data_IF_341717420570
#
_entry.id   IF_341717420570
#
_cell.length_a   1.000
_cell.length_b   1.000
_cell.length_c   1.000
_cell.angle_alpha   90.00
_cell.angle_beta   90.00
_cell.angle_gamma   90.00
#
_symmetry.space_group_name_H-M   'P 1'
#
loop_
_entity.id
_entity.type
_entity.pdbx_description
1 polymer ?
#
# COMPACT_ATOMS: atom_id res chain seq x y z
N UNK A 1 31.63 -70.02 -15.81
CA UNK A 1 31.31 -69.00 -14.40
C UNK A 1 31.68 -67.60 -14.66
N UNK A 2 30.91 -66.84 -15.04
CA UNK A 2 30.83 -65.67 -14.67
C UNK A 2 29.77 -65.02 -13.68
N UNK A 3 30.53 -64.68 -12.20
CA UNK A 3 29.17 -64.17 -11.72
C UNK A 3 29.54 -62.42 -11.71
N UNK A 4 28.41 -61.86 -12.08
CA UNK A 4 28.11 -60.50 -11.94
C UNK A 4 27.76 -60.16 -10.60
N UNK A 5 28.32 -59.66 -10.06
CA UNK A 5 28.00 -58.72 -8.49
C UNK A 5 26.64 -57.32 -9.06
N UNK A 6 25.84 -57.38 -8.56
CA UNK A 6 24.97 -56.31 -8.80
C UNK A 6 24.53 -55.08 -7.68
N UNK A 7 25.62 -54.35 -7.97
CA UNK A 7 25.14 -53.21 -6.57
C UNK A 7 23.91 -52.98 -6.49
N UNK A 8 23.10 -52.88 -5.90
CA UNK A 8 21.62 -52.29 -5.59
C UNK A 8 22.72 -51.08 -4.56
N UNK A 9 21.98 -50.05 -5.28
CA UNK A 9 22.20 -48.59 -4.18
C UNK A 9 20.84 -48.57 -3.78
N UNK A 10 20.55 -48.88 -2.35
CA UNK A 10 19.19 -48.37 -1.62
C UNK A 10 19.45 -46.77 -1.83
N UNK A 11 18.13 -45.96 -2.45
CA UNK A 11 18.16 -45.25 -1.97
C UNK A 11 16.60 -44.71 -1.08
N UNK A 12 17.62 -44.26 0.21
CA UNK A 12 16.35 -43.91 1.17
C UNK A 12 15.90 -42.63 0.90
N UNK A 13 15.02 -42.31 0.43
CA UNK A 13 13.97 -41.04 0.24
C UNK A 13 13.44 -41.05 1.47
N UNK A 14 13.77 -40.39 2.44
CA UNK A 14 13.09 -39.46 3.63
C UNK A 14 12.15 -38.79 2.70
N UNK A 15 10.36 -39.65 2.75
CA UNK A 15 9.55 -38.62 2.72
C UNK A 15 9.02 -38.10 4.23
N UNK A 16 10.13 -36.59 4.81
CA UNK A 16 9.34 -35.62 5.71
C UNK A 16 7.89 -35.42 4.97
N UNK A 17 6.90 -36.20 6.13
CA UNK A 17 5.33 -35.75 5.65
C UNK A 17 5.33 -34.81 6.71
N UNK A 18 5.65 -33.08 5.75
CA UNK A 18 5.54 -32.50 7.04
C UNK A 18 3.71 -32.30 6.23
N UNK A 19 3.37 -32.11 7.56
CA UNK A 19 1.86 -32.18 7.54
C UNK A 19 1.82 -30.46 6.87
N UNK A 20 1.32 -30.16 5.67
CA UNK A 20 0.76 -29.17 5.72
C UNK A 20 -0.03 -28.23 6.25
N UNK A 21 0.57 -26.88 6.88
CA UNK A 21 -0.19 -26.30 7.94
C UNK A 21 -1.11 -26.12 7.65
N UNK A 22 -2.31 -26.51 8.26
CA UNK A 22 -3.69 -25.80 7.84
C UNK A 22 -3.62 -24.44 7.62
N UNK A 23 -4.01 -23.77 6.29
CA UNK A 23 -3.82 -22.52 5.72
C UNK A 23 -4.33 -21.57 6.64
N UNK A 24 -5.44 -21.98 7.97
CA UNK A 24 -5.72 -20.60 8.87
C UNK A 24 -4.68 -20.69 9.62
N UNK A 25 -3.91 -21.22 9.86
CA UNK A 25 -2.51 -20.86 11.31
C UNK A 25 -1.45 -20.49 10.51
N UNK A 26 -1.27 -20.60 8.92
CA UNK A 26 -0.45 -19.87 8.17
C UNK A 26 -0.15 -18.49 9.10
N UNK A 27 -1.25 -17.97 9.01
CA UNK A 27 -0.88 -16.51 9.39
C UNK A 27 -0.01 -16.08 10.65
N UNK A 28 0.16 -17.25 11.69
CA UNK A 28 1.22 -17.11 12.86
C UNK A 28 2.78 -17.17 12.32
N UNK A 29 3.37 -18.27 11.50
CA UNK A 29 4.41 -18.35 10.88
C UNK A 29 4.50 -17.06 9.88
N UNK A 30 4.11 -15.89 9.44
CA UNK A 30 3.95 -14.93 8.97
C UNK A 30 4.06 -14.00 9.95
N UNK A 31 3.80 -13.93 10.99
CA UNK A 31 3.32 -12.80 11.99
C UNK A 31 4.89 -13.48 12.54
N UNK A 32 5.44 -14.40 13.12
CA UNK A 32 6.70 -14.49 13.55
C UNK A 32 7.75 -13.75 12.67
N UNK A 33 8.17 -14.10 10.87
CA UNK A 33 8.69 -13.39 10.35
C UNK A 33 8.65 -12.25 10.48
N UNK A 34 7.82 -11.42 10.41
CA UNK A 34 7.00 -9.95 10.80
C UNK A 34 8.12 -9.40 11.95
N UNK A 35 7.43 -9.85 12.83
CA UNK A 35 7.88 -9.45 13.82
C UNK A 35 9.61 -9.79 14.61
N UNK A 36 10.37 -10.93 13.96
CA UNK A 36 11.63 -11.14 13.96
C UNK A 36 12.56 -9.86 13.36
N UNK A 37 12.11 -9.10 12.43
CA UNK A 37 12.92 -7.91 11.62
C UNK A 37 13.06 -7.57 13.15
N UNK A 38 14.64 -6.45 12.92
CA UNK A 38 15.13 -5.71 13.80
C UNK A 38 14.22 -4.23 13.44
N UNK A 39 13.57 -3.82 12.57
CA UNK A 39 12.93 -2.94 12.65
C UNK A 39 11.35 -3.17 13.21
N UNK A 40 10.70 -4.36 13.45
CA UNK A 40 9.84 -4.41 14.36
C UNK A 40 9.78 -5.24 16.09
N UNK A 41 10.95 -4.88 16.55
CA UNK A 41 11.56 -4.81 17.93
C UNK A 41 10.75 -4.63 18.67
N UNK A 42 9.89 -3.73 19.16
CA UNK A 42 8.81 -3.37 19.95
C UNK A 42 7.44 -3.78 19.71
N UNK A 43 6.95 -4.70 18.75
CA UNK A 43 6.36 -6.27 18.37
C UNK A 43 6.42 -7.07 18.42
N UNK A 44 7.97 -7.59 19.03
CA UNK A 44 7.84 -9.29 19.72
C UNK A 44 7.18 -10.28 20.28
N UNK A 45 6.39 -9.31 20.91
CA UNK A 45 5.00 -10.08 21.97
C UNK A 45 3.56 -10.17 21.18
N UNK A 46 3.53 -9.54 19.69
CA UNK A 46 2.58 -9.66 18.95
C UNK A 46 1.70 -10.91 18.77
N UNK A 47 0.29 -11.03 19.08
CA UNK A 47 -0.50 -11.70 18.73
C UNK A 47 -1.47 -11.62 17.46
N UNK A 48 -1.89 -12.95 16.72
CA UNK A 48 -3.19 -12.78 16.23
C UNK A 48 -4.57 -12.50 16.71
N UNK A 49 -5.70 -12.42 16.61
CA UNK A 49 -6.76 -12.33 17.03
C UNK A 49 -7.72 -12.36 15.95
N UNK A 50 -9.00 -12.62 16.16
CA UNK A 50 -10.24 -12.99 15.15
C UNK A 50 -10.10 -12.98 14.08
N UNK A 51 -9.09 -14.48 13.81
CA UNK A 51 -8.54 -14.95 12.49
C UNK A 51 -9.79 -15.81 11.71
N UNK A 52 -10.40 -15.19 10.74
CA UNK A 52 -11.36 -14.90 10.01
C UNK A 52 -10.80 -15.16 8.69
N UNK A 53 -11.60 -16.48 7.58
CA UNK A 53 -11.92 -16.31 6.52
C UNK A 53 -12.45 -14.84 5.49
N UNK A 54 -12.32 -14.32 4.52
CA UNK A 54 -13.01 -13.60 4.41
C UNK A 54 -13.23 -12.98 2.56
N UNK A 55 -14.26 -12.66 2.13
CA UNK A 55 -14.81 -13.07 0.86
C UNK A 55 -15.04 -11.56 0.58
N UNK A 56 -14.91 -11.16 -0.59
CA UNK A 56 -15.46 -10.05 -1.10
C UNK A 56 -16.94 -9.85 -0.52
N UNK A 57 -17.88 -8.69 -0.22
CA UNK A 57 -19.04 -8.50 -0.03
C UNK A 57 -19.62 -9.28 -1.67
N UNK A 58 -20.79 -9.77 -2.15
CA UNK A 58 -21.37 -10.46 -3.28
C UNK A 58 -21.55 -9.68 -3.68
N UNK A 59 -22.49 -8.22 -3.05
CA UNK A 59 -23.71 -7.36 -3.71
C UNK A 59 -22.45 -6.26 -3.78
N UNK A 60 -21.32 -5.98 -3.90
CA UNK A 60 -20.53 -4.87 -4.50
C UNK A 60 -21.03 -4.28 -5.41
N UNK A 61 -20.95 -3.29 -5.55
CA UNK A 61 -21.38 -2.12 -6.72
C UNK A 61 -20.20 -2.09 -7.87
N UNK A 62 -19.36 -2.30 -7.11
CA UNK A 62 -18.16 -2.36 -7.66
C UNK A 62 -17.46 -3.50 -7.44
N UNK A 63 -17.78 -4.54 -8.02
CA UNK A 63 -16.54 -6.11 -7.48
C UNK A 63 -15.26 -5.77 -8.00
N UNK A 64 -14.40 -6.21 -7.46
CA UNK A 64 -12.79 -6.76 -7.76
C UNK A 64 -12.65 -7.71 -8.02
N UNK A 65 -13.49 -9.13 -7.75
CA UNK A 65 -13.60 -10.10 -8.00
C UNK A 65 -12.15 -10.77 -6.80
N UNK A 66 -11.57 -10.35 -5.89
CA UNK A 66 -10.68 -10.72 -5.39
C UNK A 66 -10.58 -11.84 -4.56
N UNK A 67 -9.80 -12.95 -4.67
CA UNK A 67 -10.14 -14.05 -4.16
C UNK A 67 -10.22 -13.80 -2.57
N UNK A 68 -11.06 -15.45 -1.97
CA UNK A 68 -11.39 -14.70 -0.37
C UNK A 68 -9.93 -15.03 0.31
N UNK A 69 -9.30 -14.04 1.52
CA UNK A 69 -8.27 -14.17 2.31
C UNK A 69 -8.44 -14.80 3.89
N UNK A 70 -7.53 -15.31 4.02
CA UNK A 70 -7.41 -15.20 5.59
C UNK A 70 -6.99 -13.69 6.30
N UNK A 71 -8.08 -13.25 7.12
CA UNK A 71 -7.36 -12.11 7.85
C UNK A 71 -7.56 -12.08 9.59
N UNK A 72 -6.72 -11.51 10.05
CA UNK A 72 -6.37 -11.69 11.36
C UNK A 72 -5.81 -9.97 11.86
N UNK A 73 -6.77 -9.49 13.08
CA UNK A 73 -6.30 -8.45 14.04
C UNK A 73 -4.76 -8.99 14.52
N UNK A 74 -4.25 -8.00 14.36
CA UNK A 74 -2.91 -8.06 15.29
C UNK A 74 -2.83 -7.11 16.21
N UNK A 75 -2.66 -7.89 18.08
CA UNK A 75 -2.48 -6.80 18.48
C UNK A 75 -1.24 -6.93 19.26
N UNK A 76 -0.98 -5.73 19.53
CA UNK A 76 0.59 -5.06 19.67
C UNK A 76 0.87 -4.61 20.93
N UNK A 77 1.96 -3.96 21.50
CA UNK A 77 2.41 -2.84 22.69
C UNK A 77 1.56 -2.37 22.85
N UNK A 78 1.22 -1.45 24.05
CA UNK A 78 0.63 -0.77 24.57
C UNK A 78 -1.03 -0.38 23.81
N UNK A 79 -1.14 -1.53 23.44
CA UNK A 79 -2.71 -1.43 22.53
C UNK A 79 -2.81 -0.79 21.45
N UNK A 80 -1.34 -0.63 20.62
CA UNK A 80 -1.23 -0.92 19.14
C UNK A 80 -1.80 -2.08 18.54
N UNK A 81 -2.59 -1.39 17.83
CA UNK A 81 -2.99 -2.74 16.33
C UNK A 81 -2.44 -2.71 15.01
N UNK A 82 -3.05 -4.31 14.53
CA UNK A 82 -2.24 -3.85 12.74
C UNK A 82 -3.47 -5.12 12.65
N UNK A 83 -3.26 -5.47 11.08
CA UNK A 83 -3.69 -6.35 10.79
C UNK A 83 -2.87 -7.24 9.55
N UNK A 84 -3.37 -8.46 9.57
CA UNK A 84 -2.76 -9.76 9.02
C UNK A 84 -3.59 -10.27 7.71
N UNK A 85 -3.39 -10.25 6.52
CA UNK A 85 -3.83 -10.99 5.30
C UNK A 85 -2.77 -11.89 4.77
N UNK A 86 -3.51 -13.09 4.52
CA UNK A 86 -2.69 -14.28 3.81
C UNK A 86 -4.03 -14.88 2.75
N UNK A 87 -3.16 -15.96 1.90
CA UNK A 87 -4.11 -16.22 0.81
C UNK A 87 -4.70 -17.39 1.27
N UNK A 88 -6.08 -17.79 1.31
CA UNK A 88 -7.16 -18.81 1.43
C UNK A 88 -6.91 -19.83 0.76
N UNK A 89 -6.08 -20.03 -0.03
CA UNK A 89 -5.43 -21.35 -1.47
C UNK A 89 -4.18 -21.16 -1.48
N UNK A 90 -3.55 -21.95 -2.18
CA UNK A 90 -2.46 -22.14 -2.33
C UNK A 90 -1.17 -23.07 -1.00
N UNK A 91 -0.25 -21.91 -0.79
CA UNK A 91 1.34 -22.28 0.18
C UNK A 91 0.42 -21.05 0.71
N UNK A 92 -0.57 -20.43 1.03
CA UNK A 92 -1.22 -19.50 2.03
C UNK A 92 -0.44 -18.53 2.22
N UNK A 93 0.50 -17.51 1.23
CA UNK A 93 1.19 -16.80 1.10
C UNK A 93 1.14 -15.38 1.30
N UNK A 94 1.67 -14.40 2.22
CA UNK A 94 1.34 -13.36 2.48
C UNK A 94 0.49 -12.02 1.42
N UNK A 95 -0.46 -11.19 1.83
CA UNK A 95 -1.36 -11.08 1.08
C UNK A 95 -0.67 -9.61 1.61
N UNK A 96 -0.99 -8.92 2.44
CA UNK A 96 -1.10 -7.57 3.24
C UNK A 96 -0.81 -7.64 5.00
N UNK A 97 0.17 -6.35 5.75
CA UNK A 97 0.15 -6.33 6.67
C UNK A 97 0.02 -4.88 6.85
N UNK A 98 -0.08 -4.35 8.33
CA UNK A 98 0.51 -3.03 8.60
C UNK A 98 0.62 -3.28 10.44
N UNK A 99 1.52 -2.82 10.78
CA UNK A 99 1.31 -2.58 12.05
C UNK A 99 1.71 -0.99 12.80
N UNK A 100 0.49 -0.43 13.04
CA UNK A 100 0.07 0.81 13.81
C UNK A 100 1.47 1.30 14.61
N UNK A 101 2.28 1.87 13.92
CA UNK A 101 3.51 1.93 14.24
C UNK A 101 4.12 2.95 13.41
N UNK A 102 5.59 3.36 13.77
CA UNK A 102 6.69 4.45 13.21
C UNK A 102 7.40 2.91 12.58
N UNK A 103 7.57 3.12 11.54
CA UNK A 103 8.12 1.85 10.33
C UNK A 103 9.54 3.04 10.08
N UNK A 104 10.66 2.21 10.19
CA UNK A 104 11.77 3.17 9.49
C UNK A 104 12.66 1.71 9.59
N UNK A 105 13.30 1.57 8.26
CA UNK A 105 14.17 0.74 7.87
C UNK A 105 14.68 1.25 6.36
N UNK A 106 16.44 0.73 6.72
CA UNK A 106 17.36 0.84 5.31
C UNK A 106 18.05 -0.27 5.64
N UNK A 107 18.18 -0.64 4.64
CA UNK A 107 19.00 -2.50 4.46
C UNK A 107 18.85 -3.29 3.02
N UNK A 108 19.52 -4.44 3.89
CA UNK A 108 19.20 -5.74 2.07
C UNK A 108 17.89 -6.21 1.49
N UNK A 109 17.25 -6.32 2.80
CA UNK A 109 15.80 -6.88 2.94
C UNK A 109 14.77 -5.97 2.30
N UNK A 110 14.69 -4.85 2.29
CA UNK A 110 13.96 -3.63 2.27
C UNK A 110 14.05 -2.39 2.52
N UNK A 111 13.50 -1.10 2.01
CA UNK A 111 13.74 0.26 2.19
C UNK A 111 12.50 0.94 2.50
N UNK A 112 12.59 2.01 3.05
CA UNK A 112 11.37 2.74 3.41
C UNK A 112 11.83 4.26 3.32
N UNK A 113 11.27 5.44 2.11
CA UNK A 113 11.73 6.58 2.39
C UNK A 113 10.75 7.57 3.69
N UNK A 114 11.43 8.32 4.79
CA UNK A 114 10.99 8.97 5.58
C UNK A 114 10.66 10.22 5.29
N UNK A 115 9.52 11.00 5.83
CA UNK A 115 9.01 12.40 5.93
C UNK A 115 8.67 12.69 4.81
N UNK A 116 8.01 11.29 3.83
CA UNK A 116 6.35 11.52 3.38
C UNK A 116 5.32 11.77 4.36
N UNK A 117 4.47 12.73 4.11
CA UNK A 117 2.88 12.98 4.76
C UNK A 117 2.23 12.18 4.80
N UNK A 118 1.71 11.52 5.64
CA UNK A 118 0.56 11.07 5.38
C UNK A 118 -1.00 11.62 5.77
N UNK A 119 -1.63 12.28 4.56
CA UNK A 119 -3.16 12.28 4.29
C UNK A 119 -3.88 11.87 4.48
N UNK A 120 -4.82 11.76 5.28
CA UNK A 120 -6.20 10.95 5.52
C UNK A 120 -7.16 12.29 4.36
N UNK A 121 -7.80 11.21 3.86
CA UNK A 121 -9.08 11.67 2.94
C UNK A 121 -9.62 12.05 4.50
N UNK A 122 -10.85 13.48 3.99
CA UNK A 122 -11.61 14.06 4.75
C UNK A 122 -12.97 14.44 3.64
N UNK A 123 -13.83 15.27 4.30
CA UNK A 123 -15.08 15.55 4.32
C UNK A 123 -14.65 17.13 3.13
N UNK A 124 -15.36 17.32 1.98
CA UNK A 124 -15.58 18.51 1.68
C UNK A 124 -17.32 18.31 0.84
N UNK A 125 -17.40 20.12 0.68
CA UNK A 125 -19.01 20.02 0.37
C UNK A 125 -19.45 19.74 -1.41
N UNK A 126 -19.85 19.17 -1.45
CA UNK A 126 -20.61 18.71 -3.14
C UNK A 126 -20.90 19.82 -3.76
N UNK A 127 -21.36 19.44 -4.64
CA UNK A 127 -22.38 20.57 -5.81
C UNK A 127 -23.85 20.62 -4.94
N UNK A 128 -24.26 19.66 -4.29
CA UNK A 128 -25.30 19.32 -3.68
C UNK A 128 -25.21 19.23 -2.46
N UNK A 129 -24.76 20.49 -2.23
CA UNK A 129 -24.19 20.82 -0.46
C UNK A 129 -24.13 19.43 0.34
N UNK A 130 -23.96 18.61 0.08
CA UNK A 130 -23.81 16.90 0.43
C UNK A 130 -22.06 16.76 0.80
N UNK A 131 -21.84 16.23 2.12
CA UNK A 131 -20.98 16.00 2.12
C UNK A 131 -20.01 15.00 0.61
N UNK A 132 -19.32 14.95 0.37
CA UNK A 132 -18.38 14.49 -0.62
C UNK A 132 -16.77 14.18 -0.29
N UNK A 133 -16.16 13.26 -0.45
CA UNK A 133 -14.45 12.90 -0.11
C UNK A 133 -13.42 13.54 -1.04
N UNK A 134 -12.47 14.05 -0.34
CA UNK A 134 -11.41 14.85 -1.16
C UNK A 134 -11.26 13.64 -2.00
N UNK A 135 -11.33 13.07 -2.50
CA UNK A 135 -10.43 11.95 -3.55
C UNK A 135 -9.41 10.89 -2.77
N UNK A 136 -8.69 9.93 -3.36
CA UNK A 136 -7.73 9.60 -3.22
C UNK A 136 -6.23 9.65 -3.99
N UNK A 137 -6.86 10.10 -4.93
CA UNK A 137 -6.10 10.89 -6.27
C UNK A 137 -5.40 11.88 -5.91
N UNK A 138 -5.83 13.09 -5.47
CA UNK A 138 -5.36 14.30 -5.06
C UNK A 138 -4.75 14.13 -3.46
N UNK A 139 -5.64 13.12 -2.96
CA UNK A 139 -4.68 13.22 -1.46
C UNK A 139 -3.79 12.51 -1.20
N UNK A 140 -2.94 11.21 -2.28
CA UNK A 140 -2.13 10.66 -2.36
C UNK A 140 -0.77 11.57 -2.96
N UNK A 141 -1.43 12.58 -4.35
CA UNK A 141 -0.75 13.38 -5.11
C UNK A 141 -0.40 14.58 -3.81
N UNK A 142 -0.74 14.94 -3.42
CA UNK A 142 -0.77 15.85 -2.14
C UNK A 142 0.68 15.60 -1.10
N UNK A 143 0.70 14.55 -1.00
CA UNK A 143 1.79 13.76 -0.09
C UNK A 143 3.20 13.59 -1.07
N UNK A 144 2.81 13.34 -2.38
CA UNK A 144 4.65 13.35 -2.69
C UNK A 144 4.62 14.67 -3.45
N UNK A 145 3.81 15.68 -3.81
CA UNK A 145 4.45 16.72 -3.90
C UNK A 145 4.76 17.66 -2.70
N UNK A 146 3.87 17.36 -1.45
CA UNK A 146 4.81 18.07 -0.34
C UNK A 146 6.19 17.47 -0.15
N UNK A 147 6.31 16.09 0.04
CA UNK A 147 7.85 15.67 0.28
C UNK A 147 8.90 16.40 -0.78
N UNK A 148 8.18 16.13 -2.21
CA UNK A 148 9.31 17.41 -2.88
C UNK A 148 9.27 19.00 -2.85
N UNK A 149 8.29 19.12 -2.41
CA UNK A 149 8.16 20.90 -1.61
C UNK A 149 9.10 21.00 -0.64
N UNK A 150 8.97 20.25 0.38
CA UNK A 150 9.89 20.67 1.47
C UNK A 150 11.56 19.92 0.98
N UNK A 151 11.43 18.83 0.13
CA UNK A 151 13.27 18.62 -0.31
C UNK A 151 13.71 19.54 -1.04
N UNK A 152 13.43 19.92 -2.08
CA UNK A 152 13.99 20.49 -3.44
C UNK A 152 13.23 22.18 -3.39
N UNK A 153 11.59 21.50 -3.54
CA UNK A 153 11.01 22.71 -4.61
C UNK A 153 10.28 23.45 -3.19
N UNK A 154 10.31 23.79 -2.95
CA UNK A 154 9.54 24.92 -1.83
C UNK A 154 8.59 25.74 -2.58
N UNK A 155 8.91 26.21 -3.64
CA UNK A 155 7.56 26.73 -4.79
C UNK A 155 6.61 25.83 -4.74
N UNK A 156 6.52 24.40 -4.99
CA UNK A 156 5.45 23.61 -5.13
C UNK A 156 4.44 23.67 -3.84
N UNK A 157 4.89 23.94 -2.47
CA UNK A 157 3.71 24.33 -2.02
C UNK A 157 2.92 25.07 -2.16
N UNK A 158 3.09 26.33 -2.90
CA UNK A 158 2.42 27.31 -3.09
C UNK A 158 2.85 28.77 -2.37
N UNK A 159 2.58 29.64 -2.86
CA UNK A 159 2.78 31.05 -2.33
C UNK A 159 2.63 31.67 -1.31
N UNK A 160 1.00 30.75 -0.70
CA UNK A 160 0.85 30.76 0.54
C UNK A 160 1.77 29.38 1.37
N UNK A 161 2.12 29.04 2.61
CA UNK A 161 2.37 28.36 3.28
C UNK A 161 1.32 26.94 3.52
N UNK A 162 0.65 26.63 2.87
CA UNK A 162 -0.91 26.29 2.61
C UNK A 162 -0.91 25.12 3.67
N UNK A 163 -1.71 24.67 3.95
CA UNK A 163 -2.26 23.29 4.83
C UNK A 163 -2.05 22.60 4.23
N UNK A 164 -1.95 20.97 4.37
CA UNK A 164 -2.10 19.77 3.67
C UNK A 164 -3.44 19.89 2.91
N UNK A 165 -4.22 20.19 3.66
CA UNK A 165 -5.64 20.20 3.10
C UNK A 165 -6.23 21.46 1.69
N UNK A 166 -5.21 22.05 2.01
CA UNK A 166 -5.03 23.11 0.64
C UNK A 166 -4.78 22.54 -0.35
N UNK A 167 -3.26 22.13 0.03
CA UNK A 167 -2.66 21.66 -1.43
C UNK A 167 -3.92 20.16 -1.90
N UNK A 168 -4.18 19.76 -0.92
CA UNK A 168 -5.46 18.12 -1.86
C UNK A 168 -6.05 18.92 -2.84
N UNK A 169 -6.78 20.02 -1.94
CA UNK A 169 -7.95 21.22 -2.35
C UNK A 169 -7.52 21.60 -4.18
N UNK A 170 -6.31 22.01 -4.09
CA UNK A 170 -5.61 22.78 -4.74
C UNK A 170 -5.66 21.78 -6.34
N UNK A 171 -5.08 20.01 -5.81
CA UNK A 171 -4.84 19.39 -6.97
C UNK A 171 -6.63 19.11 -7.41
N UNK A 172 -7.50 18.58 -6.43
CA UNK A 172 -8.38 18.67 -6.61
C UNK A 172 -9.51 19.26 -7.91
N UNK A 173 -8.81 20.29 -7.53
CA UNK A 173 -9.66 21.43 -8.72
C UNK A 173 -9.18 21.41 -10.05
N UNK A 174 -8.25 20.79 -10.25
CA UNK A 174 -7.31 20.76 -11.55
C UNK A 174 -8.34 19.14 -12.24
N UNK A 175 -8.74 18.51 -11.71
CA UNK A 175 -9.25 17.04 -11.96
C UNK A 175 -10.47 17.16 -11.92
N UNK A 176 -10.77 15.72 -12.55
CA UNK A 176 -12.48 15.74 -13.16
C UNK A 176 -12.70 14.36 -12.56
N UNK A 177 -13.02 15.07 -11.10
CA UNK A 177 -13.67 14.36 -10.10
C UNK A 177 -15.49 13.72 -10.71
N UNK A 178 -15.07 12.34 -9.80
CA UNK A 178 -15.95 11.64 -10.42
C UNK A 178 -16.55 11.01 -8.81
N UNK A 179 -17.81 11.55 -9.03
CA UNK A 179 -18.11 11.13 -7.51
C UNK A 179 -19.01 9.27 -7.45
N UNK A 180 -18.90 9.01 -6.48
CA UNK A 180 -19.38 7.49 -6.73
C UNK A 180 -20.44 7.19 -4.98
N UNK A 181 -21.20 7.31 -4.98
CA UNK A 181 -22.41 6.82 -3.83
C UNK A 181 -22.02 6.01 -3.02
N UNK A 182 -21.69 6.28 -1.78
CA UNK A 182 -21.34 4.84 -0.96
C UNK A 182 -22.61 4.19 0.11
N UNK A 183 -22.76 3.53 -1.00
CA UNK A 183 -24.17 2.52 -0.68
C UNK A 183 -23.76 1.41 0.13
N UNK A 184 -22.31 0.80 -0.24
CA UNK A 184 -21.91 -0.32 0.28
C UNK A 184 -21.11 -0.11 2.06
N UNK A 185 -21.04 1.42 2.02
CA UNK A 185 -20.06 1.82 3.80
C UNK A 185 -19.00 1.64 3.72
N UNK A 186 -18.05 2.32 3.14
CA UNK A 186 -16.80 2.06 2.81
C UNK A 186 -16.63 3.43 3.51
N UNK A 187 -17.00 4.34 3.86
CA UNK A 187 -17.44 5.22 4.57
C UNK A 187 -17.47 5.22 6.31
N UNK A 188 -18.31 5.99 7.51
CA UNK A 188 -18.65 5.33 8.71
C UNK A 188 -19.92 5.62 8.51
N UNK A 189 -20.04 7.02 7.43
CA UNK A 189 -21.34 8.52 7.45
C UNK A 189 -21.99 8.35 5.73
N UNK A 190 -21.52 7.27 5.37
CA UNK A 190 -22.08 6.85 4.27
C UNK A 190 -22.02 8.39 2.77
N UNK A 191 -20.46 8.90 3.42
CA UNK A 191 -20.34 10.36 2.46
C UNK A 191 -19.95 9.39 1.30
N UNK A 192 -20.44 10.39 0.22
CA UNK A 192 -19.73 9.95 -1.29
C UNK A 192 -18.60 9.88 -1.52
N UNK A 193 -17.99 9.06 -2.38
CA UNK A 193 -16.39 8.52 -2.82
C UNK A 193 -16.41 9.70 -4.17
N UNK A 194 -15.16 9.95 -3.91
CA UNK A 194 -14.54 10.99 -5.29
C UNK A 194 -13.77 10.31 -5.89
N UNK A 195 -13.25 9.58 -7.36
CA UNK A 195 -12.29 9.58 -8.19
C UNK A 195 -11.99 9.68 -9.26
N UNK A 196 -10.65 9.89 -9.38
CA UNK A 196 -10.47 11.07 -11.01
C UNK A 196 -9.47 9.58 -11.41
N UNK A 197 -9.04 9.74 -12.60
CA UNK A 197 -8.37 8.39 -13.66
C UNK A 197 -6.48 9.15 -13.23
N UNK A 198 -6.25 8.06 -13.28
CA UNK A 198 -4.47 8.69 -13.23
C UNK A 198 -3.30 9.01 -14.15
N UNK A 199 -3.84 8.96 -15.47
CA UNK A 199 -3.74 9.88 -16.77
C UNK A 199 -4.12 11.23 -16.32
N UNK A 200 -5.25 11.69 -15.86
CA UNK A 200 -5.65 13.32 -15.46
C UNK A 200 -4.65 13.53 -14.31
N UNK A 201 -4.09 12.38 -13.76
CA UNK A 201 -3.45 13.27 -12.30
C UNK A 201 -1.99 13.91 -13.20
N UNK A 202 -1.88 12.66 -14.12
CA UNK A 202 -0.80 12.83 -14.91
C UNK A 202 -0.46 14.85 -15.88
N UNK A 203 -1.63 14.98 -16.23
CA UNK A 203 -1.83 15.78 -17.03
C UNK A 203 -1.69 17.32 -16.20
N UNK A 204 -2.58 17.07 -14.68
CA UNK A 204 -2.17 18.11 -13.97
C UNK A 204 -0.87 17.84 -13.34
N UNK A 205 -0.17 17.42 -12.60
CA UNK A 205 1.42 17.58 -12.40
C UNK A 205 2.02 18.10 -13.27
N UNK A 206 1.52 17.39 -14.97
CA UNK A 206 2.80 18.19 -15.83
C UNK A 206 2.47 20.01 -16.10
N UNK A 207 1.33 20.16 -15.62
CA UNK A 207 1.09 21.36 -15.65
C UNK A 207 1.50 22.25 -14.77
N UNK A 208 1.42 21.38 -13.45
CA UNK A 208 2.13 22.12 -12.46
C UNK A 208 3.55 22.44 -12.73
N UNK A 209 4.56 21.16 -12.58
CA UNK A 209 5.99 21.52 -13.42
C UNK A 209 5.96 22.70 -14.14
N UNK A 210 5.44 23.54 -15.29
CA UNK A 210 5.45 24.43 -15.69
C UNK A 210 5.22 25.46 -15.18
N UNK A 211 3.90 25.61 -14.39
CA UNK A 211 3.07 26.65 -13.57
C UNK A 211 4.60 27.24 -12.85
N UNK A 212 5.04 26.05 -11.67
CA UNK A 212 6.26 26.58 -11.00
C UNK A 212 7.53 26.45 -10.99
N UNK A 213 7.54 26.23 -12.41
CA UNK A 213 9.07 26.31 -12.88
C UNK A 213 9.87 25.33 -12.32
N UNK A 214 9.33 23.69 -12.34
CA UNK A 214 9.67 23.11 -12.07
C UNK A 214 10.83 22.25 -12.49
N UNK A 215 12.20 21.43 -12.27
CA UNK A 215 12.69 20.51 -12.83
C UNK A 215 12.72 19.36 -12.55
N UNK A 216 11.45 19.07 -13.01
CA UNK A 216 10.86 17.81 -12.23
C UNK A 216 10.25 16.83 -14.14
N UNK A 217 10.62 15.31 -14.14
CA UNK A 217 10.36 14.79 -15.43
C UNK A 217 9.20 14.09 -14.58
N UNK A 218 7.92 13.75 -15.22
CA UNK A 218 6.95 12.76 -14.95
C UNK A 218 6.29 12.07 -16.04
N UNK A 219 6.58 10.80 -15.36
CA UNK A 219 6.40 9.64 -16.46
C UNK A 219 4.86 9.22 -15.81
N UNK A 220 4.42 7.96 -16.33
CA UNK A 220 3.17 7.60 -16.20
C UNK A 220 3.59 5.82 -17.04
N UNK A 221 3.50 4.99 -16.39
CA UNK A 221 3.45 3.68 -16.71
C UNK A 221 2.79 2.39 -16.04
N UNK A 222 3.09 1.32 -16.80
CA UNK A 222 2.75 -0.17 -15.88
C UNK A 222 3.29 -0.11 -14.93
N UNK A 223 2.71 -0.21 -13.58
CA UNK A 223 3.85 -0.93 -12.20
C UNK A 223 4.73 -2.17 -12.87
N UNK A 224 5.99 -2.29 -12.47
CA UNK A 224 6.70 -3.35 -12.14
C UNK A 224 7.27 -3.05 -10.61
N UNK A 225 7.75 -3.86 -10.18
CA UNK A 225 8.70 -3.90 -8.65
C UNK A 225 9.78 -3.50 -8.94
N UNK A 226 11.14 -4.12 -10.20
CA UNK A 226 12.21 -3.23 -10.55
C UNK A 226 12.23 -2.05 -10.38
N UNK A 227 11.39 -1.33 -11.57
CA UNK A 227 10.90 0.51 -11.33
C UNK A 227 10.68 0.78 -10.01
N UNK A 228 10.17 0.57 -9.48
CA UNK A 228 9.96 1.32 -8.02
C UNK A 228 10.48 1.02 -6.96
N UNK A 229 11.21 -0.20 -6.76
CA UNK A 229 12.24 -0.57 -6.17
C UNK A 229 13.53 0.49 -6.40
N UNK A 230 13.90 0.57 -7.79
CA UNK A 230 14.61 2.04 -8.05
C UNK A 230 14.77 3.48 -8.06
N UNK A 231 12.85 3.85 -8.14
CA UNK A 231 12.34 5.16 -7.14
C UNK A 231 12.48 4.83 -5.77
N UNK A 232 12.62 4.25 -5.05
CA UNK A 232 12.58 4.01 -3.70
C UNK A 232 14.41 3.93 -3.12
N UNK A 233 14.86 3.03 -4.15
CA UNK A 233 16.69 3.19 -3.37
C UNK A 233 16.98 4.76 -4.28
N UNK A 234 16.62 5.44 -4.72
CA UNK A 234 17.07 6.92 -4.93
C UNK A 234 15.86 8.06 -3.92
N UNK A 235 15.41 7.63 -3.18
CA UNK A 235 14.72 8.00 -2.15
C UNK A 235 13.30 9.10 -3.08
N UNK A 236 13.07 8.12 -4.02
CA UNK A 236 11.78 9.25 -4.96
C UNK A 236 11.25 8.61 -4.89
N UNK A 237 9.80 8.53 -3.62
CA UNK A 237 8.27 8.35 -3.50
C UNK A 237 7.65 8.15 -5.08
N UNK A 238 6.73 7.34 -5.11
CA UNK A 238 5.82 7.42 -6.87
C UNK A 238 4.40 7.58 -5.82
N UNK A 239 3.60 8.12 -6.91
CA UNK A 239 1.44 7.10 -7.00
C UNK A 239 2.23 6.42 -7.47
N UNK A 240 0.97 5.25 -6.98
CA UNK A 240 0.59 4.14 -7.31
C UNK A 240 -0.73 3.67 -7.15
N UNK A 241 -0.90 3.13 -8.93
CA UNK A 241 -2.89 3.08 -8.71
C UNK A 241 -2.36 1.54 -8.51
N UNK A 242 -3.47 1.07 -7.57
CA UNK A 242 -3.83 -0.07 -6.94
C UNK A 242 -5.60 -0.66 -6.63
N UNK A 243 -5.80 -2.51 -6.93
CA UNK A 243 -6.95 -3.00 -6.51
C UNK A 243 -6.83 -3.49 -4.91
N UNK A 244 -7.26 -3.18 -4.05
CA UNK A 244 -7.10 -3.29 -2.81
C UNK A 244 -7.90 -3.82 -1.87
N UNK A 245 -7.90 -4.43 -0.78
CA UNK A 245 -9.40 -4.35 0.50
C UNK A 245 -9.26 -3.71 1.20
N UNK A 246 -10.35 -3.01 1.62
CA UNK A 246 -10.48 -2.29 2.60
C UNK A 246 -10.13 -2.43 3.87
N UNK A 247 -8.63 -2.07 4.33
CA UNK A 247 -7.76 -2.84 5.49
C UNK A 247 -8.87 -3.06 7.04
N UNK A 248 -9.29 -2.25 7.38
CA UNK A 248 -10.48 -2.23 8.35
C UNK A 248 -11.79 -2.49 7.72
N UNK A 249 -12.09 -3.12 6.71
CA UNK A 249 -13.48 -3.51 6.58
C UNK A 249 -13.15 -4.33 5.26
N UNK A 250 -12.59 -5.51 5.69
CA UNK A 250 -11.89 -6.37 4.41
C UNK A 250 -12.61 -6.91 3.33
N UNK A 251 -14.12 -7.18 3.48
CA UNK A 251 -15.17 -7.45 2.66
C UNK A 251 -15.08 -6.58 1.40
N UNK A 252 -14.98 -5.30 1.47
CA UNK A 252 -15.03 -4.45 0.69
C UNK A 252 -13.52 -4.34 0.21
N UNK A 253 -13.81 -3.87 -1.23
CA UNK A 253 -12.81 -3.86 -2.04
C UNK A 253 -12.96 -2.50 -3.41
N UNK A 254 -11.76 -1.79 -3.39
CA UNK A 254 -11.94 -0.77 -3.85
C UNK A 254 -10.41 -0.27 -5.07
N UNK A 255 -10.99 0.12 -6.03
CA UNK A 255 -9.21 0.78 -6.86
C UNK A 255 -9.33 2.70 -6.21
N UNK A 256 -7.70 2.06 -5.97
CA UNK A 256 -6.98 2.79 -5.29
C UNK A 256 -5.96 3.92 -5.48
N UNK A 257 -5.62 4.52 -5.01
CA UNK A 257 -4.25 5.73 -5.64
C UNK A 257 -3.64 6.32 -4.24
N UNK A 258 -2.56 5.77 -4.48
CA UNK A 258 -1.76 5.69 -2.75
C UNK A 258 -0.20 6.59 -2.74
N UNK A 259 0.80 7.13 -2.24
CA UNK A 259 2.01 6.99 -2.41
C UNK A 259 2.58 6.03 -1.83
N UNK A 260 3.48 5.29 -2.79
CA UNK A 260 4.46 4.72 -2.76
C UNK A 260 5.63 4.98 -1.63
N UNK A 261 5.93 4.83 -0.71
CA UNK A 261 7.06 4.82 0.21
C UNK A 261 8.31 4.16 0.43
N UNK A 262 7.99 2.74 0.07
CA UNK A 262 8.93 1.68 0.72
C UNK A 262 8.67 0.00 -0.29
N UNK A 263 9.52 -0.86 0.11
CA UNK A 263 9.37 -2.06 -0.43
C UNK A 263 10.35 -3.21 0.25
N UNK A 264 9.43 -4.26 0.51
CA UNK A 264 9.91 -5.05 1.67
C UNK A 264 10.14 -6.49 1.04
N UNK A 265 10.51 -7.51 1.58
CA UNK A 265 10.86 -9.09 0.86
C UNK A 265 11.29 -9.79 2.03
N UNK A 266 9.79 -10.40 1.83
CA UNK A 266 9.42 -11.24 3.62
C UNK A 266 9.10 -13.06 3.32
N UNK A 267 9.06 -14.01 3.48
CA UNK A 267 8.61 -15.08 2.96
C UNK A 267 8.55 -15.08 1.31
N UNK A 268 9.57 -14.84 0.55
CA UNK A 268 9.65 -14.99 -0.53
C UNK A 268 8.55 -13.54 -1.26
N UNK A 269 7.56 -13.15 -0.77
CA UNK A 269 6.87 -12.29 -1.19
C UNK A 269 7.28 -10.78 -1.61
N UNK A 270 7.02 -10.12 -2.51
CA UNK A 270 7.78 -8.51 -2.63
C UNK A 270 6.48 -7.83 -2.36
N UNK A 271 6.83 -6.96 -1.52
CA UNK A 271 5.53 -5.79 -0.88
C UNK A 271 6.34 -4.86 -1.24
N UNK A 272 5.14 -3.64 -1.42
CA UNK A 272 4.71 -2.46 -1.57
C UNK A 272 4.38 -1.44 -0.57
N UNK A 273 5.28 -0.80 -0.04
CA UNK A 273 5.12 -0.21 1.45
C UNK A 273 4.29 1.32 0.55
N UNK A 274 3.02 1.48 1.61
CA UNK A 274 2.30 3.03 0.81
C UNK A 274 1.79 3.53 2.09
N UNK A 275 1.78 4.72 2.28
CA UNK A 275 1.04 5.77 2.95
C UNK A 275 -0.71 5.78 1.95
N UNK A 276 -1.14 5.10 2.66
CA UNK A 276 -2.39 5.30 2.80
C UNK A 276 -3.75 6.00 3.20
N UNK A 277 -4.16 6.60 2.34
CA UNK A 277 -5.51 7.74 2.73
C UNK A 277 -6.90 7.42 3.20
N UNK A 278 -6.68 6.17 3.32
CA UNK A 278 -7.99 5.16 3.87
C UNK A 278 -7.92 4.74 4.82
N UNK A 279 -6.44 4.51 4.98
CA UNK A 279 -6.31 3.25 6.38
C UNK A 279 -6.56 3.96 7.49
N UNK A 280 -7.18 4.22 8.63
CA UNK A 280 -7.05 5.32 9.94
C UNK A 280 -5.89 4.73 10.56
N UNK A 281 -4.76 5.16 11.22
CA UNK A 281 -3.84 5.12 12.04
C UNK A 281 -3.53 6.30 12.69
N UNK A 282 -3.23 5.95 14.52
CA UNK A 282 -2.88 6.91 15.19
C UNK A 282 -1.69 7.18 14.77
N UNK A 283 -0.28 6.52 14.16
CA UNK A 283 0.40 6.73 13.60
C UNK A 283 0.86 7.47 12.50
N UNK A 284 1.38 8.55 11.88
CA UNK A 284 0.87 9.17 10.76
C UNK A 284 2.44 8.53 10.22
N UNK A 285 3.19 7.61 10.08
CA UNK A 285 4.55 7.26 9.73
C UNK A 285 4.06 5.51 9.58
N UNK A 286 2.80 5.71 9.94
CA UNK A 286 2.71 3.89 9.84
C UNK A 286 2.24 3.75 7.84
N UNK A 287 3.50 2.46 7.41
CA UNK A 287 3.32 1.98 6.05
C UNK A 287 2.42 0.48 6.18
N UNK A 288 1.35 0.89 5.13
CA UNK A 288 0.79 -0.36 4.70
C UNK A 288 1.54 -1.32 3.61
N UNK A 289 1.90 -2.38 4.01
CA UNK A 289 2.86 -3.26 3.59
C UNK A 289 1.80 -4.58 2.38
N UNK A 290 1.71 -3.96 0.95
CA UNK A 290 0.76 -4.64 0.10
C UNK A 290 1.58 -5.30 -0.81
N UNK A 291 1.19 -6.63 -1.59
CA UNK A 291 2.21 -7.57 -2.19
C UNK A 291 1.58 -6.73 -3.25
N UNK A 292 2.67 -6.91 -4.43
CA UNK A 292 3.29 -6.51 -5.60
C UNK A 292 2.15 -6.40 -6.81
N UNK A 293 1.15 -7.94 -6.65
CA UNK A 293 0.62 -8.01 -7.80
C UNK A 293 -1.37 -7.62 -7.65
N UNK A 294 -1.06 -5.88 -6.25
CA UNK A 294 -2.59 -5.15 -6.10
C UNK A 294 -2.15 -4.00 -7.32
N UNK A 295 -0.74 -3.94 -7.68
CA UNK A 295 -0.12 -2.65 -8.02
C UNK A 295 -0.43 -3.05 -9.70
N UNK A 296 -1.43 -1.51 -10.39
CA UNK A 296 -1.52 -1.48 -11.94
C UNK A 296 -0.38 -0.73 -12.61
N UNK A 297 -0.78 0.57 -12.28
CA UNK A 297 0.40 1.68 -12.78
C UNK A 297 1.13 2.54 -11.66
N UNK A 298 2.31 2.72 -11.80
CA UNK A 298 2.92 3.85 -11.34
C UNK A 298 3.64 5.01 -11.73
N UNK A 299 3.26 6.17 -11.33
CA UNK A 299 3.49 7.71 -11.90
C UNK A 299 4.77 8.43 -11.56
N UNK A 300 5.59 8.24 -12.14
CA UNK A 300 6.82 8.57 -11.67
C UNK A 300 7.23 10.24 -11.35
N UNK A 301 7.52 10.69 -10.28
CA UNK A 301 8.31 12.11 -9.89
C UNK A 301 9.71 12.59 -9.64
N UNK A 302 10.38 12.73 -10.70
CA UNK A 302 11.74 12.97 -10.50
C UNK A 302 12.63 14.13 -10.81
N UNK A 303 12.99 14.64 -9.83
CA UNK A 303 13.68 15.95 -10.10
C UNK A 303 14.73 15.39 -11.55
N UNK A 304 15.14 16.67 -12.00
CA UNK A 304 15.83 16.20 -13.77
C UNK A 304 17.26 16.30 -13.14
N UNK A 305 18.22 15.61 -13.39
CA UNK A 305 19.67 15.49 -13.06
C UNK A 305 19.89 17.27 -13.46
N UNK A 306 20.51 18.03 -12.72
CA UNK A 306 21.04 19.29 -13.50
C UNK A 306 22.39 18.86 -14.13
N UNK A 307 22.30 18.90 -15.50
CA UNK A 307 23.14 19.33 -16.78
C UNK A 307 24.71 20.09 -16.25
#
# INVERSE_FOLDING_TARGET
>A
MKVRTLFYFLIVTIQLAGATPKLRDRGLSILRGIVSQPWAKSWKSATLKNIRLISEKPDLRQPLNLPPVWFALISGPNGASGHLMWDSIGEGRLVEFSLDDKFEMKGGAGQAISGVPSFQQFPIVGKDLKPIASGCVPTAAASVVSYWASKKFPSWAGHNKNSPKDLVLRLRSKLKMTPFPDIDGFTTNQMALAGAYPSELLEVLKAETVTYNLPIQIGFGRFTFPLYKREIDNSRPALLSCLVRVAHKPQLSWPHEVAGVGYYEIDDVKLVGVMDNFFPTNHKETIRWIRQDAFRSILILRPREEE
#
